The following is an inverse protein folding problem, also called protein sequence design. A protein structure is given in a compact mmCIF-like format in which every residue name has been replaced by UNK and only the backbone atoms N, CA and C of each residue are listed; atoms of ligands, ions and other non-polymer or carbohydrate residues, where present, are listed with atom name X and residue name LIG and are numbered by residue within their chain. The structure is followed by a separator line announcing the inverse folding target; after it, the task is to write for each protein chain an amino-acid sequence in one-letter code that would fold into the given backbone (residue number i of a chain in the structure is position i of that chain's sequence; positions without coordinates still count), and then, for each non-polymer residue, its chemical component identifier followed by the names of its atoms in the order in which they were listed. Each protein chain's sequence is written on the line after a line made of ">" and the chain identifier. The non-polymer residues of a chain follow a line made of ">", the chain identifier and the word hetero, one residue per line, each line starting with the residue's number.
data_IF_983396444725
#
_entry.id   IF_983396444725
#
_cell.length_a   1.000
_cell.length_b   1.000
_cell.length_c   1.000
_cell.angle_alpha   90.00
_cell.angle_beta   90.00
_cell.angle_gamma   90.00
#
_symmetry.space_group_name_H-M   'P 1'
#
loop_
_entity.id
_entity.type
_entity.pdbx_description
1 polymer ?
#
# COMPACT_ATOMS: atom_id res chain seq x y z
N UNK A 1 49.58 -8.36 5.14
CA UNK A 1 48.22 -7.13 5.41
C UNK A 1 47.34 -6.88 4.07
N UNK A 2 47.48 -7.71 2.90
CA UNK A 2 46.51 -7.47 1.58
C UNK A 2 45.85 -8.30 1.60
N UNK A 3 45.59 -9.38 2.74
CA UNK A 3 44.49 -9.98 2.97
C UNK A 3 43.39 -10.12 3.41
N UNK A 4 43.64 -8.97 4.63
CA UNK A 4 42.41 -7.98 5.63
C UNK A 4 41.40 -7.48 4.98
N UNK A 5 42.43 -6.53 3.85
CA UNK A 5 41.83 -5.79 2.68
C UNK A 5 40.74 -6.08 2.04
N UNK A 6 40.62 -7.41 1.41
CA UNK A 6 39.93 -8.10 0.67
C UNK A 6 38.16 -8.59 1.26
N UNK A 7 38.59 -9.38 2.63
CA UNK A 7 37.65 -9.52 3.36
C UNK A 7 36.94 -8.53 4.03
N UNK A 8 37.06 -7.31 4.13
CA UNK A 8 36.56 -5.95 4.45
C UNK A 8 35.39 -5.28 3.51
N UNK A 9 36.35 -5.52 1.95
CA UNK A 9 35.07 -4.90 0.69
C UNK A 9 34.41 -6.05 0.62
N UNK A 10 34.56 -7.58 0.62
CA UNK A 10 33.56 -7.87 0.17
C UNK A 10 32.07 -7.77 1.10
N UNK A 11 32.26 -7.69 2.52
CA UNK A 11 31.04 -7.06 3.41
C UNK A 11 30.33 -5.91 2.90
N UNK A 12 30.65 -5.35 2.49
CA UNK A 12 29.81 -4.20 1.62
C UNK A 12 28.75 -4.09 0.58
N UNK A 13 28.60 -5.50 0.65
CA UNK A 13 27.82 -6.34 -0.82
C UNK A 13 26.76 -6.58 -0.64
N UNK A 14 26.38 -6.92 0.49
CA UNK A 14 25.23 -7.81 1.09
C UNK A 14 24.24 -6.65 1.47
N UNK A 15 23.86 -5.56 1.22
CA UNK A 15 22.51 -5.11 1.74
C UNK A 15 21.27 -5.77 0.74
N UNK A 16 20.45 -6.45 2.11
CA UNK A 16 19.22 -7.09 0.82
C UNK A 16 18.02 -6.07 0.03
N UNK A 17 17.91 -6.38 -0.98
CA UNK A 17 17.30 -5.98 -2.24
C UNK A 17 15.67 -5.29 -0.76
N UNK A 18 15.81 -6.64 -0.34
CA UNK A 18 14.02 -6.58 0.77
C UNK A 18 14.28 -5.38 1.43
N UNK A 19 14.90 -4.54 1.71
CA UNK A 19 15.37 -3.31 2.64
C UNK A 19 14.57 -2.23 2.14
N UNK A 20 14.77 -1.82 0.86
CA UNK A 20 13.90 -0.88 -0.44
C UNK A 20 12.37 -1.72 -0.55
N UNK A 21 11.58 -2.47 -0.64
CA UNK A 21 10.24 -2.80 -0.38
C UNK A 21 9.94 -2.67 0.94
N UNK A 22 10.40 -2.77 1.76
CA UNK A 22 9.65 -2.40 3.27
C UNK A 22 9.75 -1.23 3.45
N UNK A 23 10.74 -0.20 2.93
CA UNK A 23 10.75 1.12 2.62
C UNK A 23 9.34 1.70 2.09
N UNK A 24 9.25 1.00 0.63
CA UNK A 24 8.35 1.39 -0.45
C UNK A 24 6.78 1.68 0.78
N UNK A 25 6.69 -0.20 0.52
CA UNK A 25 5.65 -0.33 1.62
C UNK A 25 4.79 0.47 2.95
N UNK A 26 5.92 0.80 3.60
CA UNK A 26 5.85 1.39 5.24
C UNK A 26 5.59 2.95 4.40
N UNK A 27 5.99 3.50 3.73
CA UNK A 27 5.48 4.94 3.00
C UNK A 27 4.03 4.90 2.85
N UNK A 28 3.82 3.92 1.93
CA UNK A 28 2.00 4.15 1.82
C UNK A 28 1.40 3.52 2.53
N UNK A 29 1.97 2.52 3.75
CA UNK A 29 1.32 2.38 5.29
C UNK A 29 0.59 3.73 5.64
N UNK A 30 1.89 4.78 5.74
CA UNK A 30 1.61 6.41 5.80
C UNK A 30 1.00 6.81 5.76
N UNK A 31 0.76 6.93 4.31
CA UNK A 31 0.00 7.57 3.28
C UNK A 31 -2.10 6.70 3.61
N UNK A 32 -1.81 6.23 3.91
CA UNK A 32 -3.05 5.04 4.48
C UNK A 32 -3.57 5.73 5.77
N UNK A 33 -3.16 5.65 7.10
CA UNK A 33 -3.20 5.93 7.91
C UNK A 33 -3.68 7.46 8.19
N UNK A 34 -2.82 8.41 7.04
CA UNK A 34 -3.15 9.94 7.76
C UNK A 34 -4.51 10.33 6.29
N UNK A 35 -4.69 9.28 5.36
CA UNK A 35 -5.33 9.43 4.72
C UNK A 35 -7.15 9.15 4.49
N UNK A 36 -7.17 7.91 5.29
CA UNK A 36 -7.64 6.81 4.67
C UNK A 36 -8.45 6.31 5.84
N UNK A 37 -7.93 6.45 7.39
CA UNK A 37 -8.44 5.86 8.65
C UNK A 37 -9.23 6.18 9.40
N UNK A 38 -9.85 7.25 8.87
CA UNK A 38 -10.86 7.91 9.78
C UNK A 38 -12.13 7.41 8.86
N UNK A 39 -12.10 7.00 7.86
CA UNK A 39 -13.49 5.91 7.10
C UNK A 39 -12.91 4.38 7.14
N UNK A 40 -11.41 4.12 6.83
CA UNK A 40 -11.08 2.77 6.37
C UNK A 40 -10.74 1.79 7.28
N UNK A 41 -10.87 0.67 7.54
CA UNK A 41 -9.63 -0.25 8.12
C UNK A 41 -8.20 -0.87 7.26
N UNK A 42 -7.43 0.30 7.79
CA UNK A 42 -6.40 -0.02 6.52
C UNK A 42 -5.63 -0.60 7.12
N UNK A 43 -5.02 -1.67 7.70
CA UNK A 43 -4.41 -2.26 8.09
C UNK A 43 -4.70 -4.20 8.12
N UNK A 44 -4.24 -4.84 7.95
CA UNK A 44 -4.74 -6.06 8.04
C UNK A 44 -5.57 -6.70 9.15
N UNK A 45 -6.25 -5.73 10.00
CA UNK A 45 -6.99 -6.18 10.87
C UNK A 45 -8.08 -4.97 11.20
N UNK A 46 -9.13 -5.07 11.75
CA UNK A 46 -10.03 -4.59 12.48
C UNK A 46 -11.06 -4.28 11.47
N UNK A 47 -12.40 -3.21 11.84
CA UNK A 47 -13.49 -2.91 11.24
C UNK A 47 -13.36 -1.83 10.74
N UNK A 48 -13.61 -1.17 9.62
CA UNK A 48 -13.59 0.49 8.83
C UNK A 48 -14.67 1.05 10.30
N UNK A 49 -14.13 2.57 10.53
CA UNK A 49 -14.88 3.11 11.29
C UNK A 49 -16.26 3.45 10.87
N UNK A 50 -16.67 3.92 9.24
CA UNK A 50 -17.11 3.94 8.42
C UNK A 50 -17.78 2.18 8.01
N UNK A 51 -18.84 1.95 8.04
CA UNK A 51 -19.68 0.67 7.77
C UNK A 51 -19.45 0.24 6.21
N UNK A 52 -20.00 1.35 5.49
CA UNK A 52 -19.71 1.18 4.13
C UNK A 52 -18.46 1.68 3.72
N UNK A 53 -17.16 1.83 4.09
CA UNK A 53 -16.04 2.00 3.36
C UNK A 53 -15.46 0.48 3.59
N UNK A 54 -14.79 -0.26 2.25
CA UNK A 54 -14.73 -1.39 2.61
C UNK A 54 -13.15 -1.38 3.06
N UNK A 55 -13.01 -2.51 4.41
CA UNK A 55 -11.67 -2.59 4.73
C UNK A 55 -10.44 -2.92 3.83
N UNK A 56 -9.33 -1.88 3.48
CA UNK A 56 -8.47 -1.84 2.27
C UNK A 56 -7.55 -3.62 2.49
N UNK A 57 -7.79 -4.50 3.16
CA UNK A 57 -7.39 -5.92 2.75
C UNK A 57 -8.52 -6.45 1.91
N UNK A 58 -9.25 -6.12 1.49
CA UNK A 58 -10.58 -6.79 1.09
C UNK A 58 -10.50 -6.32 -0.31
N UNK A 59 -9.94 -5.19 -0.88
CA UNK A 59 -10.18 -4.42 -1.81
C UNK A 59 -10.05 -5.06 -3.17
N UNK A 60 -9.20 -5.96 -3.37
CA UNK A 60 -9.10 -7.03 -4.63
C UNK A 60 -10.24 -7.89 -4.77
N UNK A 61 -10.67 -8.56 -3.69
CA UNK A 61 -12.09 -9.01 -4.07
C UNK A 61 -13.01 -8.63 -5.01
N UNK A 62 -13.15 -7.47 -4.95
CA UNK A 62 -14.27 -6.54 -5.05
C UNK A 62 -13.58 -5.39 -6.72
N UNK A 63 -12.23 -5.45 -6.48
CA UNK A 63 -12.01 -4.62 -7.96
C UNK A 63 -10.56 -4.74 -7.72
N UNK A 64 -10.35 -4.70 -9.58
CA UNK A 64 -8.92 -4.60 -9.81
C UNK A 64 -7.96 -3.80 -9.51
N UNK A 65 -6.56 -4.15 -8.75
CA UNK A 65 -6.12 -2.94 -7.95
C UNK A 65 -5.36 -2.23 -8.72
N UNK A 66 -5.01 -2.07 -9.99
CA UNK A 66 -5.36 -1.28 -11.32
C UNK A 66 -5.66 -0.53 -11.77
N UNK A 67 -7.45 -0.73 -11.50
CA UNK A 67 -8.36 0.29 -11.74
C UNK A 67 -8.58 1.22 -10.99
N UNK A 68 -8.09 1.16 -9.61
CA UNK A 68 -7.99 1.69 -8.58
C UNK A 68 -6.55 2.77 -8.75
N UNK A 69 -5.64 1.87 -8.57
CA UNK A 69 -4.28 2.81 -9.66
C UNK A 69 -4.37 3.96 -10.05
N UNK A 70 -5.39 3.78 -11.25
CA UNK A 70 -5.92 4.67 -12.27
C UNK A 70 -6.50 5.80 -11.66
N UNK A 71 -7.49 5.28 -11.09
CA UNK A 71 -8.52 6.15 -10.53
C UNK A 71 -7.57 7.38 -9.25
N UNK A 72 -7.32 7.06 -8.32
CA UNK A 72 -5.84 7.42 -7.72
C UNK A 72 -5.30 8.82 -8.62
N UNK A 73 -4.80 8.37 -9.78
CA UNK A 73 -4.31 9.31 -10.69
C UNK A 73 -5.02 10.49 -10.91
N UNK A 74 -6.37 9.93 -11.93
CA UNK A 74 -7.48 10.96 -12.20
C UNK A 74 -8.04 11.50 -11.10
N UNK A 75 -8.10 11.31 -9.90
CA UNK A 75 -8.41 11.70 -8.85
C UNK A 75 -10.17 11.29 -8.70
N UNK A 76 -10.37 9.96 -7.22
CA UNK A 76 -11.18 9.45 -7.27
C UNK A 76 -12.68 10.54 -6.75
N UNK A 77 -13.68 10.68 -7.50
CA UNK A 77 -14.90 10.80 -6.60
C UNK A 77 -15.53 9.57 -6.91
N UNK A 78 -15.75 8.74 -5.87
CA UNK A 78 -16.57 7.33 -5.54
C UNK A 78 -17.22 7.88 -4.35
N UNK A 79 -18.54 7.56 -5.12
CA UNK A 79 -19.77 7.51 -3.53
C UNK A 79 -20.71 7.94 -3.99
N UNK A 80 -21.79 7.56 -4.80
CA UNK A 80 -23.31 7.54 -5.02
C UNK A 80 -24.38 7.81 -3.58
N UNK A 81 -23.24 7.30 -2.34
CA UNK A 81 -24.14 6.93 -1.13
C UNK A 81 -23.52 7.26 -0.20
N UNK A 82 -23.34 8.94 0.01
CA UNK A 82 -22.77 9.28 1.14
C UNK A 82 -22.08 8.33 2.72
N UNK A 83 -21.14 9.20 3.27
CA UNK A 83 -20.39 10.61 3.04
C UNK A 83 -19.57 10.23 1.70
N UNK A 84 -19.12 11.25 0.83
CA UNK A 84 -18.24 11.05 -0.25
C UNK A 84 -16.48 11.14 0.33
N UNK A 85 -16.05 10.23 -0.55
CA UNK A 85 -14.51 10.00 -0.20
C UNK A 85 -13.82 11.54 -0.45
N UNK A 86 -13.47 12.02 0.79
CA UNK A 86 -12.64 13.46 -0.17
C UNK A 86 -11.68 13.09 -1.15
N UNK A 87 -11.75 14.32 -2.37
CA UNK A 87 -10.61 14.33 -3.34
C UNK A 87 -9.44 14.16 -2.68
N UNK A 88 -8.60 13.48 -3.24
CA UNK A 88 -6.84 13.56 -2.92
C UNK A 88 -6.25 13.58 -3.75
N UNK A 89 -5.48 14.54 -3.73
CA UNK A 89 -4.14 14.93 -4.51
C UNK A 89 -2.71 14.22 -4.42
N UNK A 90 -2.46 13.27 -4.99
CA UNK A 90 -1.18 12.51 -4.66
C UNK A 90 -0.60 12.25 -6.11
N UNK A 91 0.75 12.47 -5.88
CA UNK A 91 1.36 12.45 -7.00
C UNK A 91 1.79 11.04 -7.20
N UNK A 92 2.45 10.96 -8.25
CA UNK A 92 2.83 9.28 -8.75
C UNK A 92 3.56 8.89 -7.89
N UNK A 93 4.61 8.90 -6.75
CA UNK A 93 4.78 8.41 -6.35
C UNK A 93 4.57 7.88 -4.65
N UNK A 94 3.85 8.68 -4.03
CA UNK A 94 2.66 8.76 -3.45
C UNK A 94 1.60 7.61 -3.56
N UNK A 95 1.31 7.55 -5.20
CA UNK A 95 0.23 6.45 -5.40
C UNK A 95 1.16 5.35 -6.06
N UNK A 96 2.56 5.26 -6.40
CA UNK A 96 3.29 3.91 -6.13
C UNK A 96 3.49 3.47 -4.91
N UNK A 97 3.86 3.92 -4.19
CA UNK A 97 4.31 3.85 -2.47
C UNK A 97 2.77 3.19 -1.78
N UNK A 98 2.18 3.72 -2.02
CA UNK A 98 0.58 3.38 -1.51
C UNK A 98 0.04 2.00 -2.05
N UNK A 99 -0.14 2.04 -3.27
CA UNK A 99 0.07 0.56 -3.96
C UNK A 99 0.27 0.17 -3.56
N UNK A 100 2.11 0.04 -3.37
CA UNK A 100 2.73 -1.20 -2.90
C UNK A 100 2.44 -1.48 -1.39
N UNK A 101 2.17 -0.67 -0.33
CA UNK A 101 1.40 -0.98 0.57
C UNK A 101 -0.05 -1.75 0.04
N UNK A 102 -0.79 -1.36 -0.34
CA UNK A 102 -2.19 -1.93 -0.80
C UNK A 102 -2.00 -3.64 -1.14
N UNK A 103 -1.24 -3.68 -2.18
CA UNK A 103 -0.94 -5.36 -2.43
C UNK A 103 -0.58 -5.96 -1.39
N UNK A 104 0.54 -5.38 -0.57
CA UNK A 104 1.23 -6.10 0.66
C UNK A 104 -0.01 -6.58 1.68
N UNK A 105 -1.39 -6.04 2.28
CA UNK A 105 -1.91 -6.70 2.82
C UNK A 105 -3.31 -7.24 2.13
N UNK A 106 -3.54 -7.09 1.07
CA UNK A 106 -4.69 -7.93 0.20
C UNK A 106 -4.20 -9.58 0.92
N UNK A 107 -6.05 -9.78 1.46
CA UNK A 107 -6.33 -11.00 1.71
C UNK A 107 -6.34 -12.19 0.66
N UNK A 108 -5.39 -13.19 0.89
CA UNK A 108 -5.48 -14.03 -0.49
C UNK A 108 -7.08 -14.69 -0.83
N UNK A 109 -7.97 -14.53 -1.84
CA UNK A 109 -8.60 -15.55 -2.48
C UNK A 109 -7.98 -16.54 -1.84
N UNK A 110 -8.97 -17.22 -1.16
CA UNK A 110 -8.33 -18.85 -1.44
C UNK A 110 -9.35 -19.31 -2.74
N UNK A 111 -8.29 -19.81 -3.52
CA UNK A 111 -9.09 -19.99 -4.87
C UNK A 111 -10.65 -20.70 -4.58
N UNK A 112 -11.48 -20.70 -4.65
CA UNK A 112 -12.74 -21.75 -4.95
C UNK A 112 -12.69 -22.20 -5.85
N UNK A 113 -12.48 -23.72 -5.49
CA UNK A 113 -12.52 -24.55 -6.61
C UNK A 113 -13.73 -24.74 -7.66
#
# INVERSE_FOLDING_TARGET
>A
MSRFLSALLALLLTLPASAFAEGVAARGQRIAERNCASCHAVTRKGTSPNEKAPAFRTLAQRYELQDLEEALAEGIMVGHEAPEMPLFEFNSRQIADFMAYLRSIQVKSELRP
#
